data_IF_498321112538
#
_entry.id   IF_498321112538
#
_cell.length_a   1.000
_cell.length_b   1.000
_cell.length_c   1.000
_cell.angle_alpha   90.00
_cell.angle_beta   90.00
_cell.angle_gamma   90.00
#
_symmetry.space_group_name_H-M   'P 1'
#
loop_
_entity.id
_entity.type
_entity.pdbx_description
1 polymer ?
#
# COMPACT_ATOMS: atom_id res chain seq x y z
N UNK A 1 -31.13 -10.49 1.25
CA UNK A 1 -32.24 -9.37 1.48
C UNK A 1 -33.05 -9.76 0.57
N UNK A 2 -32.65 -10.71 -0.80
CA UNK A 2 -33.96 -11.05 -1.43
C UNK A 2 -34.72 -12.33 -1.14
N UNK A 3 -33.93 -13.40 -0.10
CA UNK A 3 -34.65 -14.05 0.94
C UNK A 3 -35.56 -13.49 1.81
N UNK A 4 -35.34 -12.55 2.92
CA UNK A 4 -36.32 -12.17 3.27
C UNK A 4 -37.76 -11.00 2.74
N UNK A 5 -37.49 -10.14 1.71
CA UNK A 5 -38.60 -9.60 0.92
C UNK A 5 -39.37 -11.42 0.64
N UNK A 6 -38.89 -12.21 0.20
CA UNK A 6 -39.96 -13.19 -0.35
C UNK A 6 -40.82 -13.72 0.91
N UNK A 7 -40.01 -14.08 1.81
CA UNK A 7 -40.75 -14.24 3.08
C UNK A 7 -41.72 -13.64 3.61
N UNK A 8 -41.68 -11.99 3.71
CA UNK A 8 -42.59 -10.93 4.12
C UNK A 8 -43.34 -11.07 3.47
N UNK A 9 -43.37 -11.36 2.07
CA UNK A 9 -44.95 -11.07 1.07
C UNK A 9 -45.35 -12.18 0.88
N UNK A 10 -45.22 -13.56 1.84
CA UNK A 10 -45.92 -14.83 2.40
C UNK A 10 -46.35 -14.72 3.91
N UNK A 11 -46.74 -13.73 4.23
CA UNK A 11 -46.56 -13.60 5.70
C UNK A 11 -48.26 -13.17 5.66
N UNK A 12 -48.83 -13.55 6.02
CA UNK A 12 -50.84 -13.35 6.25
C UNK A 12 -50.70 -12.73 7.43
N UNK A 13 -50.27 -12.83 8.50
CA UNK A 13 -50.08 -12.06 10.29
C UNK A 13 -49.14 -10.81 9.93
N UNK A 14 -50.24 -9.87 10.08
CA UNK A 14 -49.43 -8.07 10.39
C UNK A 14 -48.46 -7.83 11.15
N UNK A 15 -48.65 -8.72 12.45
CA UNK A 15 -47.28 -8.88 13.42
C UNK A 15 -45.77 -9.50 13.04
N UNK A 16 -46.14 -10.53 12.42
CA UNK A 16 -44.87 -11.04 11.72
C UNK A 16 -44.33 -10.17 10.45
N UNK A 17 -45.40 -9.90 9.60
CA UNK A 17 -44.56 -9.02 8.41
C UNK A 17 -43.54 -7.47 8.87
N UNK A 18 -44.44 -7.33 10.05
CA UNK A 18 -43.94 -5.75 10.90
C UNK A 18 -43.03 -6.47 11.84
N UNK A 19 -42.54 -7.40 11.90
CA UNK A 19 -41.02 -7.49 12.72
C UNK A 19 -40.09 -8.20 11.83
N UNK A 20 -40.01 -8.46 10.49
CA UNK A 20 -39.62 -9.07 9.36
C UNK A 20 -38.71 -7.56 8.80
N UNK A 21 -39.58 -6.40 9.10
CA UNK A 21 -39.65 -5.49 8.29
C UNK A 21 -38.35 -4.74 9.10
N UNK A 22 -38.93 -4.79 10.83
CA UNK A 22 -38.01 -4.16 11.04
C UNK A 22 -36.52 -4.86 11.55
N UNK A 23 -36.11 -5.66 10.95
CA UNK A 23 -35.25 -6.56 10.88
C UNK A 23 -34.43 -6.23 9.39
N UNK A 24 -35.15 -6.10 8.55
CA UNK A 24 -34.28 -5.95 7.62
C UNK A 24 -33.79 -4.32 7.31
N UNK A 25 -34.80 -3.31 8.28
CA UNK A 25 -33.91 -2.11 8.69
C UNK A 25 -32.85 -2.41 9.51
N UNK A 26 -32.83 -2.96 10.49
CA UNK A 26 -31.44 -3.15 11.54
C UNK A 26 -30.30 -3.74 10.32
N UNK A 27 -30.72 -4.72 9.58
CA UNK A 27 -29.70 -5.37 9.21
C UNK A 27 -29.01 -4.00 7.71
N UNK A 28 -29.66 -3.40 7.37
CA UNK A 28 -29.46 -2.48 6.05
C UNK A 28 -28.45 -1.33 7.40
N UNK A 29 -29.40 -0.57 8.20
CA UNK A 29 -28.42 0.17 9.34
C UNK A 29 -27.01 -0.54 9.48
N UNK A 30 -26.61 -2.01 10.19
CA UNK A 30 -25.68 -2.21 10.39
C UNK A 30 -24.54 -2.08 8.96
N UNK A 31 -25.20 -2.97 8.05
CA UNK A 31 -24.37 -2.71 6.92
C UNK A 31 -24.30 -1.53 6.15
N UNK A 32 -24.65 -0.25 6.60
CA UNK A 32 -24.90 0.76 6.13
C UNK A 32 -23.46 1.51 7.63
N UNK A 33 -23.55 1.37 8.59
CA UNK A 33 -22.64 1.49 10.02
C UNK A 33 -21.64 0.85 9.52
N UNK A 34 -21.32 -0.58 8.90
CA UNK A 34 -20.40 -1.41 8.33
C UNK A 34 -19.50 -0.96 7.13
N UNK A 35 -19.37 -0.27 6.36
CA UNK A 35 -18.75 0.29 5.18
C UNK A 35 -17.26 0.29 5.50
N UNK A 36 -16.78 -0.46 6.40
CA UNK A 36 -15.22 -0.55 6.37
C UNK A 36 -14.25 -0.42 5.25
N UNK A 37 -14.88 0.51 4.28
CA UNK A 37 -13.44 0.69 3.64
C UNK A 37 -12.15 0.79 3.98
N UNK A 38 -11.06 -0.40 3.90
CA UNK A 38 -9.78 -0.13 4.07
C UNK A 38 -8.94 0.82 3.12
N UNK A 39 -9.22 2.02 3.66
CA UNK A 39 -8.23 2.94 2.79
C UNK A 39 -6.66 3.13 2.91
N UNK A 40 -5.83 2.71 1.97
CA UNK A 40 -4.68 2.80 1.59
C UNK A 40 -4.15 3.97 1.54
N UNK A 41 -2.83 4.49 2.42
CA UNK A 41 -2.32 5.65 2.58
C UNK A 41 -0.67 5.03 2.09
N UNK A 42 -0.23 6.19 1.29
CA UNK A 42 1.26 5.72 0.41
C UNK A 42 1.46 6.43 1.11
N UNK A 43 3.49 6.38 1.69
CA UNK A 43 4.44 7.51 2.29
C UNK A 43 5.08 7.40 1.02
N UNK A 44 5.93 8.54 0.76
CA UNK A 44 6.93 8.92 -0.10
C UNK A 44 8.29 9.54 0.47
N UNK A 45 9.59 8.77 1.22
CA UNK A 45 10.45 9.08 2.00
C UNK A 45 11.48 9.35 0.57
N UNK A 46 12.21 10.84 1.20
CA UNK A 46 12.84 11.12 -0.14
C UNK A 46 14.66 11.04 0.49
N UNK A 47 15.44 10.49 -0.13
CA UNK A 47 16.43 10.68 0.18
C UNK A 47 17.41 10.91 -0.79
N UNK A 48 18.47 11.88 -0.58
CA UNK A 48 19.27 12.55 -1.35
C UNK A 48 20.78 12.41 -0.52
N UNK A 49 21.73 11.33 -1.34
CA UNK A 49 22.74 11.01 -1.16
C UNK A 49 23.63 12.50 -1.37
N UNK A 50 24.39 13.31 0.13
CA UNK A 50 25.37 14.21 0.06
C UNK A 50 26.38 13.48 -0.56
N UNK A 51 27.04 13.13 -1.49
CA UNK A 51 28.81 13.05 -1.76
C UNK A 51 29.14 14.44 -0.99
N UNK A 52 29.93 13.53 -0.41
CA UNK A 52 31.44 14.37 0.00
C UNK A 52 32.55 14.53 -1.16
N UNK A 53 32.00 15.92 -1.36
CA UNK A 53 33.08 16.49 -2.94
C UNK A 53 34.56 16.22 -2.65
N UNK A 54 34.75 16.07 -1.20
CA UNK A 54 35.88 16.20 -0.80
C UNK A 54 36.99 14.66 -0.68
N UNK A 55 36.23 13.83 -1.18
CA UNK A 55 37.02 12.09 -1.38
C UNK A 55 37.04 12.14 -2.31
N UNK A 56 36.79 12.38 -4.07
CA UNK A 56 37.32 12.44 -5.17
C UNK A 56 38.50 13.39 -5.27
N UNK A 57 38.98 14.18 -4.86
CA UNK A 57 40.34 15.07 -4.98
C UNK A 57 41.65 14.22 -4.51
N UNK A 58 41.40 13.83 -3.71
CA UNK A 58 42.14 12.74 -2.78
C UNK A 58 42.63 11.17 -3.40
N UNK A 59 41.58 10.55 -4.10
CA UNK A 59 41.73 9.57 -4.78
C UNK A 59 42.24 9.34 -6.34
N UNK A 60 42.25 10.82 -7.07
CA UNK A 60 42.63 10.78 -7.83
C UNK A 60 44.35 10.56 -8.45
N UNK A 61 44.57 10.88 -7.12
CA UNK A 61 46.10 10.94 -7.09
C UNK A 61 46.97 9.47 -6.04
N UNK A 62 46.04 8.65 -6.14
CA UNK A 62 46.61 7.24 -5.56
C UNK A 62 45.78 6.04 -6.45
N UNK A 63 45.93 5.87 -7.92
CA UNK A 63 45.68 5.06 -8.84
C UNK A 63 45.19 3.94 -8.51
N UNK A 64 44.02 3.21 -9.10
CA UNK A 64 44.01 1.76 -8.98
C UNK A 64 42.13 1.90 -9.29
N UNK A 65 41.87 1.23 -10.04
CA UNK A 65 40.80 0.48 -10.84
C UNK A 65 40.09 -0.07 -9.97
N UNK A 66 39.38 0.20 -8.66
CA UNK A 66 38.62 -0.65 -7.91
C UNK A 66 37.30 0.22 -7.56
N UNK A 67 36.81 0.77 -8.74
CA UNK A 67 35.55 1.18 -9.04
C UNK A 67 34.44 0.42 -9.15
N UNK A 68 34.25 -0.93 -8.79
CA UNK A 68 33.01 -1.76 -8.38
C UNK A 68 32.82 -2.21 -7.34
N UNK A 69 33.86 -2.53 -6.51
CA UNK A 69 33.76 -2.79 -4.60
C UNK A 69 33.17 -1.41 -4.33
N UNK A 70 34.13 -0.29 -4.61
CA UNK A 70 33.41 1.17 -3.52
C UNK A 70 31.97 1.54 -4.03
N UNK A 71 31.63 1.05 -5.46
CA UNK A 71 29.85 1.46 -5.68
C UNK A 71 29.03 0.69 -4.99
N UNK A 72 29.17 -0.45 -5.03
CA UNK A 72 28.46 -1.43 -3.68
C UNK A 72 28.43 -0.74 -2.22
N UNK A 73 29.84 -1.11 -1.74
CA UNK A 73 30.19 -0.63 -0.68
C UNK A 73 29.27 1.29 0.13
N UNK A 74 29.25 1.85 -1.02
CA UNK A 74 28.74 3.28 -1.60
C UNK A 74 26.81 3.25 -1.03
N UNK A 75 26.46 2.31 -1.66
CA UNK A 75 24.87 1.37 -2.62
C UNK A 75 24.66 1.25 -0.92
N UNK A 76 24.71 0.02 -0.32
CA UNK A 76 24.62 -0.42 0.98
C UNK A 76 24.60 0.39 2.02
N UNK A 77 25.67 1.38 2.41
CA UNK A 77 25.76 2.82 3.00
C UNK A 77 24.19 3.74 2.92
N UNK A 78 24.24 4.11 1.55
CA UNK A 78 22.88 5.20 1.24
C UNK A 78 21.78 3.75 1.76
N UNK A 79 21.37 3.20 1.52
CA UNK A 79 20.19 2.57 1.45
C UNK A 79 20.04 1.78 3.21
N UNK A 80 20.97 1.68 3.99
CA UNK A 80 20.82 1.53 5.58
C UNK A 80 20.72 3.08 5.79
N UNK A 81 20.97 4.09 5.51
CA UNK A 81 20.60 5.76 5.87
C UNK A 81 19.17 5.46 5.10
N UNK A 82 19.20 5.73 3.87
CA UNK A 82 17.56 5.47 3.85
C UNK A 82 16.64 5.18 5.18
N UNK A 83 17.11 3.22 5.27
CA UNK A 83 16.06 2.47 6.03
C UNK A 83 16.39 3.28 7.14
N UNK A 84 17.32 3.89 7.88
CA UNK A 84 17.20 4.52 8.97
C UNK A 84 15.80 5.82 9.18
N UNK A 85 15.68 6.48 7.96
CA UNK A 85 15.10 7.43 8.05
C UNK A 85 13.62 6.76 7.50
N UNK A 86 13.47 5.84 6.63
CA UNK A 86 11.76 5.00 7.09
C UNK A 86 11.46 4.41 8.62
N UNK A 87 12.56 4.19 9.08
CA UNK A 87 12.25 3.54 10.77
C UNK A 87 11.64 4.14 11.52
N UNK A 88 12.85 5.77 11.62
CA UNK A 88 12.25 7.38 12.30
C UNK A 88 10.74 8.13 11.86
N UNK A 89 10.02 7.23 10.63
CA UNK A 89 8.75 7.99 9.94
C UNK A 89 7.80 6.86 10.45
N UNK A 90 8.45 5.80 10.41
CA UNK A 90 7.60 4.37 11.12
C UNK A 90 7.24 4.77 12.41
N UNK A 91 8.20 4.60 12.96
CA UNK A 91 7.94 5.09 14.51
C UNK A 91 7.05 6.16 15.09
N UNK A 92 7.09 7.37 13.98
CA UNK A 92 6.13 8.20 14.62
C UNK A 92 5.27 7.93 14.44
N UNK A 93 4.54 7.39 13.07
CA UNK A 93 2.91 7.18 12.55
C UNK A 93 2.59 6.04 13.27
N UNK A 94 3.85 4.85 13.69
CA UNK A 94 3.12 3.82 14.56
C UNK A 94 2.12 4.39 16.37
N UNK A 95 3.10 5.44 17.07
CA UNK A 95 2.54 6.35 18.13
C UNK A 95 1.15 6.84 17.87
N UNK A 96 0.47 6.73 16.89
CA UNK A 96 -0.75 7.36 16.67
C UNK A 96 -1.51 5.99 15.97
N UNK A 97 -1.22 4.97 16.06
CA UNK A 97 -2.22 3.30 15.77
C UNK A 97 -1.68 3.34 14.59
N UNK A 98 -1.24 4.20 13.52
CA UNK A 98 -1.19 3.41 12.10
C UNK A 98 0.20 2.27 12.25
N UNK A 99 -0.48 1.48 10.94
CA UNK A 99 0.40 0.43 11.16
C UNK A 99 0.92 0.34 9.39
N UNK A 100 2.04 0.55 9.51
CA UNK A 100 2.82 0.64 8.94
C UNK A 100 3.92 -0.11 7.80
N UNK A 101 3.75 -0.90 6.49
CA UNK A 101 4.61 -1.65 5.06
C UNK A 101 5.10 -1.11 4.59
N UNK A 102 6.82 -1.08 4.47
CA UNK A 102 7.50 -1.15 3.41
C UNK A 102 7.00 -2.41 2.00
N UNK A 103 6.80 -0.90 1.11
CA UNK A 103 6.32 -1.64 -0.10
C UNK A 103 7.46 -2.52 -0.73
N UNK A 104 7.10 -3.81 -1.38
CA UNK A 104 8.00 -4.13 -1.71
C UNK A 104 8.13 -3.90 -3.66
N UNK A 105 9.28 -4.33 -4.33
CA UNK A 105 9.00 -3.90 -6.24
C UNK A 105 7.89 -4.19 -6.58
N UNK A 106 7.26 -5.05 -6.10
CA UNK A 106 6.35 -5.80 -7.15
C UNK A 106 4.49 -4.55 -6.81
N UNK A 107 4.63 -4.63 -5.39
CA UNK A 107 3.40 -3.46 -4.89
C UNK A 107 3.96 -1.95 -5.84
N UNK A 108 5.11 -1.63 -5.38
CA UNK A 108 5.53 -0.26 -6.37
C UNK A 108 4.99 -0.25 -7.24
N UNK A 109 5.70 -1.22 -8.17
CA UNK A 109 5.29 -0.99 -9.72
C UNK A 109 3.52 -1.36 -9.70
N UNK A 110 2.71 -2.03 -9.02
CA UNK A 110 0.88 -1.80 -9.14
C UNK A 110 0.71 -0.82 -8.85
N UNK A 111 1.35 -0.38 -7.50
CA UNK A 111 0.98 1.13 -7.39
C UNK A 111 0.76 2.09 -8.62
N UNK A 112 2.34 2.07 -9.10
CA UNK A 112 2.52 2.75 -10.15
C UNK A 112 1.88 2.85 -11.58
N UNK A 113 1.16 1.71 -11.71
CA UNK A 113 0.18 1.43 -12.91
C UNK A 113 -1.41 1.73 -12.59
N UNK A 114 -1.38 1.29 -11.14
CA UNK A 114 -2.96 2.15 -10.65
C UNK A 114 -3.06 3.43 -10.72
N UNK A 115 -1.89 4.25 -10.32
CA UNK A 115 -1.82 5.47 -10.31
C UNK A 115 -2.21 6.30 -11.70
N UNK A 116 -2.01 5.72 -12.76
CA UNK A 116 -1.63 5.85 -13.91
C UNK A 116 -3.43 5.47 -14.29
N UNK A 117 -3.61 4.31 -14.28
CA UNK A 117 -4.69 4.04 -14.94
C UNK A 117 -6.04 3.52 -13.77
N UNK A 118 -6.63 4.53 -13.40
CA UNK A 118 -7.28 4.75 -12.20
C UNK A 118 -8.54 3.90 -12.38
N UNK A 119 -9.03 3.46 -14.10
CA UNK A 119 -10.12 2.70 -14.12
C UNK A 119 -10.33 1.18 -14.48
N UNK A 120 -8.98 1.10 -14.03
CA UNK A 120 -8.52 -0.52 -13.78
C UNK A 120 -9.22 -0.67 -12.16
N UNK A 121 -10.53 -1.59 -12.25
CA UNK A 121 -10.67 -1.60 -10.81
C UNK A 121 -9.52 -2.14 -9.61
N UNK A 122 -9.87 -1.62 -8.77
CA UNK A 122 -8.45 -1.98 -7.38
C UNK A 122 -8.58 -3.57 -7.48
N UNK A 123 -9.42 -4.83 -7.63
CA UNK A 123 -9.06 -6.08 -7.56
C UNK A 123 -8.46 -6.50 -8.58
N UNK A 124 -7.93 -5.75 -9.59
CA UNK A 124 -6.88 -6.64 -10.84
C UNK A 124 -5.61 -6.80 -9.98
N UNK A 125 -5.47 -7.98 -9.38
CA UNK A 125 -4.40 -8.09 -8.50
C UNK A 125 -3.54 -9.45 -10.33
N UNK A 126 -2.78 -8.53 -10.31
CA UNK A 126 -1.68 -8.80 -12.02
C UNK A 126 -1.21 -9.89 -11.34
N UNK A 127 -1.53 -11.19 -11.25
CA UNK A 127 -1.14 -12.21 -11.21
C UNK A 127 0.38 -12.98 -11.54
N UNK A 128 0.62 -11.97 -12.72
CA UNK A 128 1.40 -12.46 -13.84
C UNK A 128 2.50 -11.78 -14.35
N UNK A 129 3.37 -11.17 -13.56
CA UNK A 129 4.84 -9.93 -14.16
C UNK A 129 5.55 -10.72 -15.16
N UNK A 130 5.21 -12.04 -15.61
CA UNK A 130 6.56 -12.51 -16.13
C UNK A 130 5.61 -12.58 -17.98
N UNK A 131 5.06 -11.73 -18.15
CA UNK A 131 4.17 -11.79 -19.34
C UNK A 131 4.52 -10.51 -19.78
N UNK A 132 5.02 -9.47 -19.14
CA UNK A 132 5.54 -7.94 -19.58
C UNK A 132 6.90 -8.37 -20.07
N UNK A 133 7.10 -8.89 -21.35
CA UNK A 133 8.29 -8.90 -22.12
C UNK A 133 8.18 -7.37 -22.59
N UNK A 134 9.56 -6.12 -22.25
CA UNK A 134 9.99 -5.30 -22.36
C UNK A 134 10.82 -5.99 -23.56
N UNK A 135 9.95 -5.55 -25.14
CA UNK A 135 10.83 -5.35 -25.88
C UNK A 135 12.09 -4.36 -26.46
#
# INVERSE_FOLDING_TARGET
MEYLEKQEKQITNELLAFQISEYKKFIRNLTEVSNIMSKFFYLVVPFYPIENVKKGMIENLFGGSKGGDRRMEAFETYKEQLFQRVDQVSAGLTGIGLKLKPLKTEEIIELLYNSYNPVVDHNAIIKDLDKIELN
#
